data_IF_345211868718
#
_entry.id   IF_345211868718
#
_cell.length_a   1.000
_cell.length_b   1.000
_cell.length_c   1.000
_cell.angle_alpha   90.00
_cell.angle_beta   90.00
_cell.angle_gamma   90.00
#
_symmetry.space_group_name_H-M   'P 1'
#
loop_
_entity.id
_entity.type
_entity.pdbx_description
1 polymer ?
#
# COMPACT_ATOMS: atom_id res chain seq x y z
N UNK A 1 -16.17 8.58 -4.59
CA UNK A 1 -15.55 6.83 -3.98
C UNK A 1 -14.46 7.42 -2.57
N UNK A 2 -14.70 6.53 -2.06
CA UNK A 2 -14.08 6.41 -0.36
C UNK A 2 -13.07 5.20 0.03
N UNK A 3 -12.16 5.78 -0.08
CA UNK A 3 -11.36 5.14 0.36
C UNK A 3 -10.11 5.35 2.02
N UNK A 4 -9.86 4.15 2.91
CA UNK A 4 -9.45 4.81 4.14
C UNK A 4 -7.98 3.94 4.43
N UNK A 5 -6.76 4.08 5.04
CA UNK A 5 -5.96 3.32 5.18
C UNK A 5 -5.75 2.67 6.36
N UNK A 6 -5.54 1.33 6.67
CA UNK A 6 -5.49 0.60 7.66
C UNK A 6 -4.03 -0.05 8.54
N UNK A 7 -3.40 0.24 9.33
CA UNK A 7 -2.18 -0.39 9.47
C UNK A 7 -2.16 -1.09 10.66
N UNK A 8 -1.60 -2.41 10.36
CA UNK A 8 -1.33 -3.37 11.36
C UNK A 8 0.08 -3.60 11.87
N UNK A 9 0.44 -3.57 13.11
CA UNK A 9 1.61 -3.36 14.18
C UNK A 9 1.86 -4.56 14.59
N UNK A 10 2.79 -5.71 14.47
CA UNK A 10 2.56 -6.80 15.07
C UNK A 10 3.34 -6.47 16.16
N UNK A 11 3.02 -6.66 17.40
CA UNK A 11 3.21 -6.32 18.66
C UNK A 11 2.71 -7.48 19.70
N UNK A 12 3.26 -7.44 20.78
CA UNK A 12 2.60 -8.32 22.19
C UNK A 12 1.50 -8.04 22.83
N UNK A 13 0.66 -8.88 23.30
CA UNK A 13 -0.42 -8.07 23.91
C UNK A 13 -0.22 -7.37 25.07
N UNK A 14 1.27 -7.59 26.01
CA UNK A 14 1.40 -6.49 26.96
C UNK A 14 2.00 -5.28 26.40
N UNK A 15 2.40 -4.93 25.11
CA UNK A 15 2.70 -3.83 24.67
C UNK A 15 1.55 -2.96 24.40
N UNK A 16 0.87 -3.81 23.59
CA UNK A 16 -0.69 -3.64 23.24
C UNK A 16 -1.09 -2.63 24.22
N UNK A 17 -1.30 -3.36 25.36
CA UNK A 17 -2.28 -2.95 26.69
C UNK A 17 -1.78 -1.90 26.93
N UNK A 18 -0.25 -1.82 27.12
CA UNK A 18 0.01 -0.25 27.62
C UNK A 18 -0.17 0.99 26.64
N UNK A 19 0.29 0.51 25.53
CA UNK A 19 -0.45 1.44 24.27
C UNK A 19 -1.62 1.99 24.53
N UNK A 20 -2.41 1.29 24.28
CA UNK A 20 -4.26 1.70 24.36
C UNK A 20 -4.53 1.77 26.05
N UNK A 21 -3.03 1.89 26.79
CA UNK A 21 -3.80 2.79 27.98
C UNK A 21 -3.03 3.87 28.17
N UNK A 22 -2.37 4.61 27.20
CA UNK A 22 -1.63 5.40 27.34
C UNK A 22 -2.68 7.16 26.96
N UNK A 23 -3.52 7.24 28.13
CA UNK A 23 -4.13 8.47 27.26
C UNK A 23 -3.91 9.57 26.45
N UNK A 24 -2.62 9.92 26.62
CA UNK A 24 -2.42 11.08 25.98
C UNK A 24 -2.24 10.63 24.27
N UNK A 25 -1.90 9.09 23.96
CA UNK A 25 -1.74 8.65 23.11
C UNK A 25 -3.34 8.49 22.34
N UNK A 26 -4.03 8.60 23.01
CA UNK A 26 -5.55 7.68 22.80
C UNK A 26 -6.17 9.24 22.53
N UNK A 27 -6.29 10.45 22.86
CA UNK A 27 -6.52 11.66 22.69
C UNK A 27 -5.94 12.14 21.47
N UNK A 28 -4.83 11.76 21.31
CA UNK A 28 -4.02 12.14 19.88
C UNK A 28 -4.83 11.95 18.72
N UNK A 29 -4.80 10.32 18.89
CA UNK A 29 -5.70 9.69 17.58
C UNK A 29 -6.98 9.97 17.67
N UNK A 30 -8.05 10.17 18.31
CA UNK A 30 -8.92 10.51 18.34
C UNK A 30 -9.03 12.06 17.67
N UNK A 31 -8.29 13.20 18.09
CA UNK A 31 -8.23 14.38 17.74
C UNK A 31 -7.67 14.11 16.45
N UNK A 32 -7.43 13.33 15.86
CA UNK A 32 -7.00 13.11 14.11
C UNK A 32 -7.83 12.08 13.70
N UNK A 33 -9.76 12.19 14.56
CA UNK A 33 -10.44 10.71 13.93
C UNK A 33 -9.92 9.68 13.62
N UNK A 34 -8.60 9.21 14.08
CA UNK A 34 -8.07 7.98 14.80
C UNK A 34 -8.16 6.79 15.25
N UNK A 35 -8.25 5.28 14.76
CA UNK A 35 -8.96 4.72 15.36
C UNK A 35 -8.36 3.17 16.02
N UNK A 36 -7.63 3.25 16.80
CA UNK A 36 -6.29 2.24 17.75
C UNK A 36 -7.01 0.82 17.95
N UNK A 37 -7.09 0.18 17.92
CA UNK A 37 -7.59 -1.39 18.44
C UNK A 37 -6.62 -2.54 18.05
N UNK A 38 -6.95 -3.75 19.38
CA UNK A 38 -5.66 -4.27 19.31
C UNK A 38 -6.44 -5.95 18.80
N UNK A 39 -6.45 -6.83 17.76
CA UNK A 39 -7.16 -7.84 17.19
C UNK A 39 -6.58 -8.37 16.39
N UNK A 40 -6.44 -10.12 16.86
CA UNK A 40 -5.80 -10.69 15.91
C UNK A 40 -4.77 -11.15 16.26
N UNK A 41 -4.33 -10.71 17.66
CA UNK A 41 -2.51 -10.41 18.01
C UNK A 41 -2.00 -9.48 17.18
N UNK A 42 -2.68 -8.01 16.57
CA UNK A 42 -1.58 -7.09 16.22
C UNK A 42 -2.47 -5.54 16.20
N UNK A 43 -1.81 -4.99 16.44
CA UNK A 43 -2.35 -3.39 16.74
C UNK A 43 -2.82 -2.84 15.06
N UNK A 44 -3.85 -2.78 14.80
CA UNK A 44 -4.70 -1.89 14.06
C UNK A 44 -5.31 -0.84 14.45
N UNK A 45 -4.39 0.37 13.20
CA UNK A 45 -4.37 1.60 13.33
C UNK A 45 -5.58 1.72 12.07
N UNK A 46 -6.56 2.32 12.37
CA UNK A 46 -7.78 2.65 10.96
C UNK A 46 -7.40 4.51 11.08
N UNK A 47 -7.07 4.68 10.01
CA UNK A 47 -6.86 6.24 9.61
C UNK A 47 -8.74 6.89 9.08
N UNK A 48 -8.66 8.51 9.32
CA UNK A 48 -9.82 9.22 8.48
C UNK A 48 -10.18 8.39 7.05
N UNK A 49 -11.07 8.30 6.21
CA UNK A 49 -12.09 8.15 5.21
C UNK A 49 -11.79 9.32 3.92
N UNK A 50 -10.83 8.85 3.11
CA UNK A 50 -10.08 10.18 2.15
C UNK A 50 -9.47 10.97 2.53
N UNK A 51 -8.84 10.49 3.48
CA UNK A 51 -7.40 11.10 4.06
C UNK A 51 -6.30 10.62 4.05
N UNK A 52 -5.18 11.15 3.67
CA UNK A 52 -3.65 9.91 3.26
C UNK A 52 -2.77 9.85 4.20
N UNK A 53 -2.00 8.64 4.70
CA UNK A 53 -1.27 8.61 6.21
C UNK A 53 -0.61 9.69 6.68
N UNK A 54 -1.35 9.88 7.99
CA UNK A 54 -0.82 10.73 8.66
C UNK A 54 0.80 10.27 9.22
N UNK A 55 2.05 10.96 9.02
CA UNK A 55 3.62 10.57 9.36
C UNK A 55 3.58 11.28 11.00
N UNK A 56 2.86 12.40 11.23
CA UNK A 56 2.74 12.44 12.81
C UNK A 56 2.19 11.48 13.18
N UNK A 57 1.03 11.05 13.01
CA UNK A 57 0.58 9.71 13.88
C UNK A 57 0.76 8.85 14.11
N UNK A 58 1.81 8.23 12.69
CA UNK A 58 2.70 6.89 12.48
C UNK A 58 3.61 7.34 13.28
N UNK A 59 4.55 8.32 13.48
CA UNK A 59 5.49 8.63 13.88
C UNK A 59 5.35 8.60 15.95
N UNK A 60 4.17 9.12 16.35
CA UNK A 60 3.42 9.18 17.29
C UNK A 60 3.59 7.76 18.02
N UNK A 61 3.03 6.72 17.57
CA UNK A 61 2.72 5.70 17.78
C UNK A 61 3.41 4.90 17.69
N UNK A 62 4.47 4.65 17.12
CA UNK A 62 6.00 4.15 16.94
C UNK A 62 7.22 4.54 18.02
N UNK A 63 6.98 6.06 18.33
CA UNK A 63 7.94 6.22 19.48
C UNK A 63 6.96 5.85 20.54
N UNK A 64 5.45 5.49 21.20
CA UNK A 64 4.94 4.96 22.14
C UNK A 64 5.26 3.90 22.51
N UNK A 65 5.75 2.77 21.29
CA UNK A 65 6.09 1.68 21.19
C UNK A 65 7.85 1.21 21.71
N UNK A 66 8.22 1.79 21.62
CA UNK A 66 10.08 1.98 21.80
C UNK A 66 10.64 1.03 21.09
N UNK A 67 10.21 0.02 20.32
CA UNK A 67 10.80 -0.98 19.69
C UNK A 67 10.49 -0.76 18.10
N UNK A 68 11.11 -1.84 17.44
CA UNK A 68 11.00 -1.71 16.03
C UNK A 68 9.60 -2.65 16.13
N UNK A 69 8.50 -2.51 15.14
CA UNK A 69 7.81 -2.96 15.04
C UNK A 69 7.45 -3.58 13.36
N UNK A 70 7.12 -5.06 13.28
CA UNK A 70 6.72 -5.39 11.85
C UNK A 70 5.14 -4.63 11.60
N UNK A 71 5.13 -4.12 10.56
CA UNK A 71 3.86 -3.36 9.67
C UNK A 71 3.58 -3.63 8.34
N UNK A 72 2.18 -3.61 8.55
CA UNK A 72 1.83 -4.10 7.42
C UNK A 72 0.88 -2.89 7.02
N UNK A 73 0.35 -2.04 5.90
CA UNK A 73 -0.47 -1.07 5.72
C UNK A 73 -1.17 -2.19 4.09
N UNK A 74 -2.35 -1.39 4.52
CA UNK A 74 -3.46 -1.81 3.30
C UNK A 74 -3.84 -0.36 3.23
N UNK A 75 -4.50 -0.20 1.90
CA UNK A 75 -5.83 0.51 2.12
C UNK A 75 -6.78 -0.09 0.93
N UNK A 76 -7.95 0.02 1.44
CA UNK A 76 -9.44 -0.40 1.21
C UNK A 76 -10.08 0.62 0.42
N UNK A 77 -10.43 0.62 -0.41
CA UNK A 77 -11.44 0.85 -1.54
C UNK A 77 -12.19 0.36 -2.55
N UNK A 78 -13.60 0.75 -2.55
CA UNK A 78 -14.54 -0.08 -3.21
C UNK A 78 -14.80 -1.42 -2.80
N UNK A 79 -14.39 -1.87 -1.79
CA UNK A 79 -13.98 -2.91 -1.04
C UNK A 79 -13.42 -3.87 -1.24
N UNK A 80 -12.22 -3.88 -1.77
CA UNK A 80 -10.98 -4.05 -2.40
C UNK A 80 -10.40 -3.84 -1.37
N UNK A 81 -9.28 -4.90 -0.68
CA UNK A 81 -8.42 -5.03 0.19
C UNK A 81 -6.98 -4.27 -0.68
N UNK A 82 -6.39 -3.57 -0.30
CA UNK A 82 -4.63 -4.00 -1.13
C UNK A 82 -3.63 -3.48 -0.61
N UNK A 83 -2.86 -4.81 -0.39
CA UNK A 83 -1.46 -4.41 0.76
C UNK A 83 -0.74 -3.23 -0.24
N UNK A 84 -0.32 -2.41 0.46
CA UNK A 84 0.55 -1.17 -0.17
C UNK A 84 1.98 -1.60 1.00
N UNK A 85 2.18 -2.26 1.75
CA UNK A 85 3.33 -2.13 2.56
C UNK A 85 3.67 -3.73 3.30
N UNK A 86 4.64 -4.57 3.64
CA UNK A 86 4.85 -5.06 4.47
C UNK A 86 6.32 -4.89 5.02
N UNK A 87 6.57 -4.57 5.94
CA UNK A 87 8.01 -4.74 6.71
C UNK A 87 8.12 -4.41 7.81
N UNK A 88 9.65 -3.77 8.11
CA UNK A 88 9.79 -3.33 9.40
C UNK A 88 9.66 -1.98 10.06
N UNK A 89 9.25 -1.42 10.88
CA UNK A 89 9.02 0.30 11.08
C UNK A 89 10.04 0.06 12.41
N UNK A 90 11.15 1.07 11.99
CA UNK A 90 12.34 1.86 13.23
C UNK A 90 11.20 3.22 14.36
N UNK A 91 11.33 3.10 14.88
CA UNK A 91 10.72 3.92 15.94
C UNK A 91 11.67 5.55 15.66
N UNK A 92 12.68 5.42 15.37
CA UNK A 92 14.35 6.01 15.25
C UNK A 92 14.10 6.25 13.19
N UNK A 93 13.48 5.07 12.83
CA UNK A 93 13.13 5.74 11.24
C UNK A 93 12.20 5.46 10.98
N UNK A 94 11.01 6.09 11.33
CA UNK A 94 9.11 5.73 10.83
C UNK A 94 9.08 5.13 9.26
N UNK A 95 9.90 5.59 8.63
CA UNK A 95 10.10 5.02 7.19
C UNK A 95 11.44 4.27 6.47
N UNK A 96 11.89 3.86 7.86
CA UNK A 96 13.40 3.55 7.49
C UNK A 96 13.65 2.68 6.71
N UNK A 97 14.31 2.48 5.28
CA UNK A 97 15.05 1.12 4.67
C UNK A 97 14.38 0.17 3.99
N UNK A 98 13.18 0.58 3.41
CA UNK A 98 12.64 -0.52 2.07
C UNK A 98 13.70 -1.14 1.82
N UNK A 99 14.37 -2.71 2.39
CA UNK A 99 14.83 -4.05 1.90
C UNK A 99 13.91 -4.93 1.59
N UNK A 100 13.10 -5.01 1.22
CA UNK A 100 12.69 -6.42 1.25
C UNK A 100 11.45 -6.03 -0.56
N UNK A 101 12.17 -7.07 -1.67
CA UNK A 101 11.75 -7.02 -2.74
C UNK A 101 9.88 -6.70 -2.99
N UNK A 102 9.73 -5.47 -3.51
CA UNK A 102 8.43 -5.03 -4.21
C UNK A 102 8.70 -6.75 -5.09
N UNK A 103 7.44 -7.59 -4.98
CA UNK A 103 7.16 -8.27 -6.54
C UNK A 103 6.24 -7.20 -7.06
N UNK A 104 7.25 -6.78 -8.20
CA UNK A 104 6.08 -5.71 -8.68
C UNK A 104 5.35 -6.81 -9.72
N UNK A 105 3.97 -7.33 -9.05
CA UNK A 105 3.02 -7.66 -9.69
C UNK A 105 1.88 -6.53 -9.94
N UNK A 106 1.57 -6.06 -11.26
CA UNK A 106 0.91 -6.03 -12.27
C UNK A 106 -0.17 -5.54 -11.39
N UNK A 107 -0.38 -4.06 -11.46
CA UNK A 107 -1.21 -3.06 -11.57
C UNK A 107 -1.74 -3.38 -13.58
N UNK A 108 -2.87 -4.29 -13.13
CA UNK A 108 -3.54 -4.39 -14.50
C UNK A 108 -4.14 -2.65 -14.36
N UNK A 109 -3.37 -2.21 -15.43
CA UNK A 109 -4.41 -0.61 -15.77
C UNK A 109 -5.72 -1.21 -16.29
N UNK A 110 -6.75 -1.21 -15.91
CA UNK A 110 -8.24 -1.02 -16.38
C UNK A 110 -8.12 0.74 -17.01
N UNK A 111 -7.67 0.60 -18.25
CA UNK A 111 -7.43 1.82 -19.00
C UNK A 111 -7.75 0.43 -20.62
N UNK A 112 -9.27 1.15 -20.86
CA UNK A 112 -10.18 0.93 -21.99
C UNK A 112 -9.60 1.29 -23.32
N UNK A 113 -9.00 0.60 -23.80
CA UNK A 113 -8.41 1.01 -25.27
C UNK A 113 -8.61 -0.74 -26.25
N UNK A 114 -9.82 -0.33 -26.42
CA UNK A 114 -10.11 -1.41 -28.23
C UNK A 114 -9.16 -1.19 -29.03
N UNK A 115 -8.05 -1.87 -29.24
CA UNK A 115 -7.09 -1.99 -30.45
C UNK A 115 -6.79 -2.92 -30.52
N UNK A 116 -7.56 -3.51 -31.96
CA UNK A 116 -7.54 -4.97 -32.62
C UNK A 116 -6.10 -4.99 -32.89
N UNK A 117 -5.42 -6.13 -32.51
CA UNK A 117 -4.27 -6.71 -33.06
C UNK A 117 -4.11 -6.26 -34.76
N UNK A 118 -3.16 -6.08 -35.09
CA UNK A 118 -2.56 -5.65 -36.38
C UNK A 118 -1.13 -6.33 -36.13
N UNK A 119 -1.16 -7.90 -36.13
CA UNK A 119 -0.43 -8.74 -36.09
C UNK A 119 0.75 -8.50 -37.22
N UNK A 120 1.69 -7.81 -37.54
CA UNK A 120 2.50 -8.09 -38.71
C UNK A 120 4.31 -7.44 -38.38
N UNK A 121 5.14 -8.48 -38.26
CA UNK A 121 6.42 -7.90 -38.32
C UNK A 121 6.73 -6.85 -39.27
N UNK A 122 6.94 -5.26 -38.95
CA UNK A 122 7.52 -4.48 -39.68
C UNK A 122 8.49 -4.70 -41.13
N UNK A 123 9.02 -5.88 -40.97
CA UNK A 123 10.04 -6.78 -41.26
C UNK A 123 9.65 -7.84 -42.52
N UNK A 124 8.29 -8.06 -42.49
CA UNK A 124 7.66 -9.15 -43.28
C UNK A 124 7.13 -8.30 -44.24
N UNK A 125 6.33 -7.09 -44.48
CA UNK A 125 5.40 -5.97 -45.02
C UNK A 125 6.28 -5.37 -46.60
N UNK A 126 7.77 -5.48 -46.20
CA UNK A 126 9.04 -4.93 -47.24
C UNK A 126 9.63 -6.04 -48.23
N UNK A 127 9.60 -6.94 -48.16
CA UNK A 127 9.62 -8.46 -48.77
C UNK A 127 8.89 -9.21 -49.47
N UNK A 128 7.34 -8.26 -49.40
CA UNK A 128 6.35 -8.41 -50.29
C UNK A 128 6.03 -7.42 -51.33
N UNK A 129 6.81 -6.30 -51.17
CA UNK A 129 6.78 -5.09 -51.90
C UNK A 129 7.14 -5.10 -53.73
N UNK A 130 8.22 -5.92 -53.64
CA UNK A 130 9.44 -5.77 -55.08
C UNK A 130 8.76 -6.90 -56.13
N UNK A 131 8.13 -7.67 -55.48
CA UNK A 131 7.90 -9.40 -57.12
C UNK A 131 5.85 -9.00 -57.07
N UNK A 132 5.75 -7.81 -58.09
CA UNK A 132 4.94 -7.96 -59.03
C UNK A 132 4.32 -7.10 -59.36
N UNK A 133 5.33 -6.07 -60.32
CA UNK A 133 4.64 -5.61 -61.39
C UNK A 133 5.19 -5.78 -62.76
N UNK A 134 4.72 -6.73 -63.56
CA UNK A 134 4.44 -5.96 -64.88
C UNK A 134 3.22 -7.57 -65.70
N UNK A 135 2.33 -7.18 -65.96
CA UNK A 135 1.16 -7.83 -66.78
C UNK A 135 2.35 -7.62 -68.47
N UNK A 136 2.08 -8.99 -68.89
CA UNK A 136 1.91 -9.19 -70.22
C UNK A 136 1.48 -10.29 -70.89
#
# INVERSE_FOLDING_TARGET
MSFYYVMELSVNEQRANLLMSNAQLIEYLTSKNCELRYEDGALKLKFPENEDLDEDVMREVLKALKVPVNAKEYIYENGSKIELFSGKLDPEHPLGQSKEEIQERTIESIEEEEEVQLKGSLEDLLDEMDEEIEED
#
